data_IF_213223335292
#
_entry.id   IF_213223335292
#
_cell.length_a   1.000
_cell.length_b   1.000
_cell.length_c   1.000
_cell.angle_alpha   90.00
_cell.angle_beta   90.00
_cell.angle_gamma   90.00
#
_symmetry.space_group_name_H-M   'P 1'
#
loop_
_entity.id
_entity.type
_entity.pdbx_description
1 polymer ?
#
# COMPACT_ATOMS: atom_id res chain seq x y z
N UNK A 1 -0.31 7.21 11.82
CA UNK A 1 -0.43 7.91 10.86
C UNK A 1 0.77 8.05 9.69
N UNK A 2 1.75 7.47 9.91
CA UNK A 2 2.99 7.59 8.82
C UNK A 2 2.86 6.69 7.64
N UNK A 3 2.27 5.10 8.37
CA UNK A 3 2.14 4.30 6.97
C UNK A 3 1.08 4.71 6.14
N UNK A 4 -0.01 5.46 6.31
CA UNK A 4 -1.22 6.18 5.43
C UNK A 4 -0.56 7.39 4.61
N UNK A 5 0.46 7.96 5.37
CA UNK A 5 1.29 9.01 4.46
C UNK A 5 2.20 8.82 3.27
N UNK A 6 2.74 7.65 3.36
CA UNK A 6 4.27 6.82 2.72
C UNK A 6 3.04 5.98 1.70
N UNK A 7 1.84 5.13 2.27
CA UNK A 7 1.30 4.98 1.10
C UNK A 7 0.90 5.85 0.22
N UNK A 8 0.19 6.87 0.47
CA UNK A 8 -0.20 8.25 -0.52
C UNK A 8 0.46 8.65 -1.27
N UNK A 9 1.98 9.24 -0.81
CA UNK A 9 2.84 9.59 -1.30
C UNK A 9 3.85 8.64 -2.60
N UNK A 10 3.12 7.33 -2.55
CA UNK A 10 3.93 6.50 -3.29
C UNK A 10 2.52 5.49 -4.12
N UNK A 11 1.37 6.20 -4.30
CA UNK A 11 0.18 5.15 -4.54
C UNK A 11 0.38 4.50 -6.25
N UNK A 12 0.90 6.07 -7.08
CA UNK A 12 1.41 6.39 -8.53
C UNK A 12 1.90 5.58 -8.56
N UNK A 13 3.43 5.63 -8.22
CA UNK A 13 4.47 5.19 -8.81
C UNK A 13 4.34 3.59 -8.66
N UNK A 14 4.23 3.15 -7.55
CA UNK A 14 3.41 1.78 -7.09
C UNK A 14 2.79 0.93 -7.95
N UNK A 15 1.35 1.71 -8.26
CA UNK A 15 0.28 1.08 -9.38
C UNK A 15 1.05 1.08 -10.55
N UNK A 16 2.10 1.82 -11.59
CA UNK A 16 2.20 2.17 -12.37
C UNK A 16 3.42 0.49 -12.78
N UNK A 17 4.42 0.53 -11.38
CA UNK A 17 5.08 -0.70 -11.42
C UNK A 17 4.30 -1.89 -11.87
N UNK A 18 3.49 -1.49 -10.61
CA UNK A 18 2.24 -3.14 -10.40
C UNK A 18 1.56 -3.53 -11.78
N UNK A 19 1.26 -2.75 -12.72
CA UNK A 19 1.10 -2.80 -13.78
C UNK A 19 2.19 -3.14 -14.88
N UNK A 20 2.94 -2.90 -15.01
CA UNK A 20 3.92 -3.23 -15.77
C UNK A 20 4.55 -4.52 -15.63
N UNK A 21 4.59 -4.90 -14.76
CA UNK A 21 5.10 -6.15 -13.92
C UNK A 21 4.33 -7.56 -14.04
N UNK A 22 2.84 -6.98 -13.92
CA UNK A 22 2.04 -8.44 -14.90
C UNK A 22 1.19 -8.03 -15.96
N UNK A 23 1.67 -7.29 -16.86
CA UNK A 23 1.36 -6.89 -18.20
C UNK A 23 2.26 -8.33 -19.30
N UNK A 24 1.50 -9.01 -19.79
CA UNK A 24 1.88 -10.02 -20.62
C UNK A 24 2.66 -9.74 -21.95
N UNK A 25 1.77 -8.60 -22.35
CA UNK A 25 2.44 -8.25 -23.52
C UNK A 25 3.63 -7.41 -23.84
N UNK A 26 4.46 -7.01 -22.45
CA UNK A 26 5.35 -6.35 -22.00
C UNK A 26 6.34 -7.19 -22.46
N UNK A 27 7.79 -6.91 -22.90
CA UNK A 27 9.23 -7.72 -22.77
C UNK A 27 9.49 -8.57 -21.09
N UNK A 28 9.87 -9.30 -21.07
CA UNK A 28 10.24 -10.18 -19.32
C UNK A 28 11.08 -9.38 -18.90
N UNK A 29 12.40 -9.09 -19.76
CA UNK A 29 13.34 -7.97 -18.93
C UNK A 29 12.45 -6.40 -18.07
N UNK A 30 11.66 -5.94 -18.90
CA UNK A 30 10.92 -4.68 -18.60
C UNK A 30 10.12 -5.25 -17.29
N UNK A 31 9.15 -6.18 -17.19
CA UNK A 31 8.03 -6.69 -16.39
C UNK A 31 9.39 -6.97 -14.86
N UNK A 32 10.47 -8.18 -14.90
CA UNK A 32 11.60 -7.97 -14.07
C UNK A 32 12.15 -6.90 -13.76
N UNK A 33 12.59 -5.77 -13.96
CA UNK A 33 12.77 -4.69 -13.78
C UNK A 33 11.75 -3.78 -12.90
N UNK A 34 10.89 -3.87 -13.17
CA UNK A 34 9.57 -2.94 -12.67
C UNK A 34 9.28 -4.23 -10.86
N UNK A 35 9.31 -5.16 -11.55
CA UNK A 35 9.16 -6.13 -10.37
C UNK A 35 10.00 -5.57 -8.86
N UNK A 36 11.68 -5.76 -9.84
CA UNK A 36 12.73 -5.33 -8.92
C UNK A 36 12.29 -4.20 -7.60
N UNK A 37 11.76 -2.89 -8.84
CA UNK A 37 11.33 -1.87 -8.03
C UNK A 37 10.05 -1.73 -7.17
N UNK A 38 9.67 -2.74 -7.36
CA UNK A 38 8.42 -3.11 -6.34
C UNK A 38 9.07 -3.57 -5.27
N UNK A 39 9.88 -4.73 -5.24
CA UNK A 39 10.64 -4.88 -3.96
C UNK A 39 11.15 -4.08 -3.03
N UNK A 40 11.83 -2.93 -3.90
CA UNK A 40 12.95 -2.10 -3.45
C UNK A 40 12.11 -0.88 -2.34
N UNK A 41 10.86 -0.67 -2.65
CA UNK A 41 9.76 -0.10 -1.26
C UNK A 41 9.98 -0.11 -0.70
N UNK A 42 9.57 0.91 0.66
CA UNK A 42 10.32 0.14 2.43
C UNK A 42 8.74 -0.58 2.76
N UNK A 43 8.69 -1.40 3.61
CA UNK A 43 7.31 -2.38 4.15
C UNK A 43 6.33 -1.20 4.67
N UNK A 44 6.88 0.00 5.31
CA UNK A 44 5.30 1.06 5.24
C UNK A 44 4.60 1.69 4.35
N UNK A 45 5.47 1.37 2.93
CA UNK A 45 4.43 1.90 1.53
C UNK A 45 3.59 0.75 1.11
N UNK A 46 3.87 -0.43 1.81
CA UNK A 46 2.65 -1.23 1.38
C UNK A 46 1.16 -1.01 1.85
N UNK A 47 -0.03 -0.99 1.05
CA UNK A 47 -1.13 -1.09 1.11
C UNK A 47 -1.42 -1.74 2.54
N UNK A 48 -1.08 -3.13 2.39
CA UNK A 48 -1.11 -3.83 3.63
C UNK A 48 -0.84 -3.90 5.30
N UNK A 49 0.12 -2.71 5.04
CA UNK A 49 0.42 -2.08 6.47
C UNK A 49 -0.66 -1.31 7.21
N UNK A 50 -1.56 -0.42 6.46
CA UNK A 50 -2.19 0.40 7.07
C UNK A 50 -3.16 -0.86 7.83
N UNK A 51 -3.68 -0.22 9.23
CA UNK A 51 -4.86 -1.03 9.68
C UNK A 51 -5.81 0.33 10.54
N UNK A 52 -6.78 -0.06 10.51
CA UNK A 52 -8.07 0.49 11.00
C UNK A 52 -7.85 0.33 12.63
N UNK A 53 -8.24 2.08 13.22
CA UNK A 53 -8.07 2.28 14.64
C UNK A 53 -8.71 3.11 14.73
N UNK A 54 -9.51 3.27 15.89
CA UNK A 54 -10.21 4.16 16.49
C UNK A 54 -9.23 5.46 16.92
N UNK A 55 -10.29 6.46 16.03
CA UNK A 55 -9.69 8.09 15.91
C UNK A 55 -9.63 8.25 17.44
N UNK A 56 -10.45 8.09 18.50
CA UNK A 56 -10.28 8.82 19.79
C UNK A 56 -9.18 7.90 20.85
N UNK A 57 -9.35 6.52 20.90
CA UNK A 57 -8.55 5.52 21.58
C UNK A 57 -7.60 4.73 21.21
N UNK A 58 -7.17 4.77 19.62
CA UNK A 58 -6.82 4.15 19.36
C UNK A 58 -6.09 3.00 18.91
N UNK A 59 -7.51 2.23 19.59
CA UNK A 59 -7.86 0.95 19.40
C UNK A 59 -7.89 -0.06 18.49
N UNK A 60 -7.15 -0.96 18.26
CA UNK A 60 -7.32 -1.46 16.84
C UNK A 60 -8.13 -2.85 16.37
N UNK A 61 -8.99 -3.06 17.27
CA UNK A 61 -9.96 -4.20 17.11
C UNK A 61 -11.11 -3.77 17.52
N UNK A 62 -12.89 -4.12 16.53
CA UNK A 62 -13.67 -3.69 16.87
C UNK A 62 -13.93 -2.14 16.42
N UNK A 63 -13.60 -1.81 15.47
CA UNK A 63 -13.76 -0.44 14.62
C UNK A 63 -14.72 -0.42 13.64
N UNK A 64 -15.93 0.18 13.93
CA UNK A 64 -16.92 1.21 12.71
C UNK A 64 -16.17 1.75 11.84
N UNK A 65 -15.86 0.69 10.76
CA UNK A 65 -15.11 2.02 9.84
C UNK A 65 -15.98 3.24 9.28
N UNK A 66 -17.20 3.57 9.03
CA UNK A 66 -18.15 4.54 8.51
C UNK A 66 -17.39 5.60 10.18
N UNK A 67 -17.42 5.32 11.66
CA UNK A 67 -17.53 6.00 11.98
C UNK A 67 -16.21 6.44 12.60
N UNK A 68 -15.04 5.62 12.47
CA UNK A 68 -13.90 5.43 12.52
C UNK A 68 -13.47 5.00 14.45
N UNK A 69 -14.91 4.77 14.85
CA UNK A 69 -14.76 4.56 16.43
C UNK A 69 -14.75 3.30 16.81
N UNK A 70 -14.34 2.88 17.88
CA UNK A 70 -14.40 1.55 18.92
C UNK A 70 -15.93 1.04 19.52
N UNK A 71 -16.28 0.06 19.55
CA UNK A 71 -17.52 -0.38 20.06
C UNK A 71 -17.56 0.00 21.38
#
# INVERSE_FOLDING_TARGET
MAARHAVHSNELIRGAYKYIARNTTLPPRVRHMAQLELNSFPNRARPAAVHDRCTETGRGRGIFTEFGLCR
#
